data_IF_866869973170
#
_entry.id   IF_866869973170
#
_cell.length_a   1.000
_cell.length_b   1.000
_cell.length_c   1.000
_cell.angle_alpha   90.00
_cell.angle_beta   90.00
_cell.angle_gamma   90.00
#
_symmetry.space_group_name_H-M   'P 1'
#
loop_
_entity.id
_entity.type
_entity.pdbx_description
1 polymer ?
#
# COMPACT_ATOMS: atom_id res chain seq x y z
N UNK A 1 5.79 17.88 2.89
CA UNK A 1 4.45 17.33 3.70
C UNK A 1 5.41 18.08 5.41
N UNK A 2 6.07 18.69 5.55
CA UNK A 2 5.97 19.53 7.22
C UNK A 2 5.46 20.29 7.22
N UNK A 3 5.27 21.32 6.42
CA UNK A 3 4.37 22.58 7.14
C UNK A 3 2.86 21.99 6.91
N UNK A 4 2.41 21.18 6.47
CA UNK A 4 1.38 20.19 6.39
C UNK A 4 1.00 19.74 8.14
N UNK A 5 2.15 19.07 8.16
CA UNK A 5 1.90 18.20 9.38
C UNK A 5 1.78 19.74 10.65
N UNK A 6 2.64 20.00 10.44
CA UNK A 6 2.42 21.57 11.52
C UNK A 6 1.32 22.24 11.24
N UNK A 7 0.52 22.55 10.49
CA UNK A 7 -0.62 23.42 10.36
C UNK A 7 -1.70 22.44 11.21
N UNK A 8 -1.51 20.73 10.30
CA UNK A 8 -2.67 20.38 11.27
C UNK A 8 -2.78 20.20 12.77
N UNK A 9 -1.83 19.66 13.49
CA UNK A 9 -0.95 20.02 14.80
C UNK A 9 -1.51 21.19 15.18
N UNK A 10 -1.09 22.29 14.75
CA UNK A 10 -1.48 23.88 15.23
C UNK A 10 -3.19 23.86 15.19
N UNK A 11 -4.21 23.04 14.30
CA UNK A 11 -5.27 23.37 14.16
C UNK A 11 -5.77 21.69 14.87
N UNK A 12 -5.52 21.44 15.62
CA UNK A 12 -6.30 19.83 16.07
C UNK A 12 -6.00 19.40 17.23
N UNK A 13 -6.14 20.18 18.75
CA UNK A 13 -5.28 20.17 20.03
C UNK A 13 -5.30 18.54 20.04
N UNK A 14 -6.31 18.02 19.78
CA UNK A 14 -6.17 16.85 19.79
C UNK A 14 -5.83 15.26 18.60
N UNK A 15 -4.44 16.31 18.12
CA UNK A 15 -3.92 15.27 17.30
C UNK A 15 -2.90 14.34 18.08
N UNK A 16 -2.53 14.08 18.83
CA UNK A 16 -2.01 12.89 19.73
C UNK A 16 -2.61 11.92 20.72
N UNK A 17 -3.99 11.61 19.56
CA UNK A 17 -4.83 10.76 20.19
C UNK A 17 -5.15 9.98 18.72
N UNK A 18 -4.75 10.70 17.60
CA UNK A 18 -4.23 10.15 16.35
C UNK A 18 -3.86 8.16 16.47
N UNK A 19 -4.41 7.50 16.30
CA UNK A 19 -3.97 6.25 16.74
C UNK A 19 -3.58 5.31 15.13
N UNK A 20 -4.02 5.80 13.90
CA UNK A 20 -3.65 5.32 12.64
C UNK A 20 -3.73 6.36 11.34
N UNK A 21 -2.64 6.36 11.31
CA UNK A 21 -2.73 7.29 9.70
C UNK A 21 -2.58 6.40 8.49
N UNK A 22 -3.44 6.80 7.63
CA UNK A 22 -2.99 5.87 6.23
C UNK A 22 -2.42 7.00 5.58
N UNK A 23 -1.72 6.60 5.22
CA UNK A 23 -0.80 7.18 3.45
C UNK A 23 -1.06 5.97 2.33
N UNK A 24 -0.72 7.01 1.03
CA UNK A 24 -0.19 6.67 -0.19
C UNK A 24 0.76 5.68 -0.21
N UNK A 25 1.28 5.18 -0.85
CA UNK A 25 2.41 3.92 -0.86
C UNK A 25 3.48 5.14 -1.18
N UNK A 26 3.49 6.32 -1.54
CA UNK A 26 5.14 7.01 -0.78
C UNK A 26 5.32 7.14 0.54
N UNK A 27 6.91 6.39 0.63
CA UNK A 27 7.54 5.88 1.62
C UNK A 27 8.43 7.42 1.65
N UNK A 28 8.53 8.70 1.22
CA UNK A 28 9.23 9.93 1.67
C UNK A 28 8.56 10.54 2.65
N UNK A 29 7.31 10.15 2.89
CA UNK A 29 6.77 11.05 4.47
C UNK A 29 6.68 10.31 5.43
N UNK A 30 7.00 8.79 4.86
CA UNK A 30 6.78 7.62 6.24
C UNK A 30 7.62 7.70 7.28
N UNK A 31 8.97 8.35 6.97
CA UNK A 31 9.42 8.26 8.28
C UNK A 31 9.47 10.21 8.82
N UNK A 32 9.11 11.26 8.03
CA UNK A 32 8.53 11.95 8.81
C UNK A 32 7.34 12.36 9.98
N UNK A 33 6.09 11.46 8.80
CA UNK A 33 4.56 11.24 10.03
C UNK A 33 5.49 9.94 11.08
N UNK A 34 5.81 9.10 11.26
CA UNK A 34 6.75 8.19 12.38
C UNK A 34 7.42 9.39 13.58
N UNK A 35 8.30 10.19 12.90
CA UNK A 35 8.79 11.36 13.95
C UNK A 35 7.54 11.81 14.23
N UNK A 36 6.86 12.53 13.89
CA UNK A 36 5.51 13.49 13.74
C UNK A 36 4.87 12.86 14.97
N UNK A 37 4.40 11.46 14.74
CA UNK A 37 2.85 11.04 15.05
C UNK A 37 3.49 9.75 15.84
N UNK A 38 4.37 9.37 16.94
CA UNK A 38 5.17 8.31 17.59
C UNK A 38 4.36 7.62 17.90
N UNK A 39 3.04 8.24 18.65
CA UNK A 39 2.32 7.20 18.92
C UNK A 39 0.87 6.40 18.09
N UNK A 40 1.15 7.06 16.66
CA UNK A 40 0.38 6.28 15.97
C UNK A 40 0.93 5.14 14.90
N UNK A 41 -0.17 4.16 14.83
CA UNK A 41 0.18 3.25 13.93
C UNK A 41 -0.02 3.85 12.31
N UNK A 42 1.30 3.81 10.93
CA UNK A 42 1.19 4.22 9.76
C UNK A 42 1.22 3.02 8.82
N UNK A 43 0.07 3.10 8.32
CA UNK A 43 -0.27 2.09 7.40
C UNK A 43 -0.32 2.51 5.74
N UNK A 44 -0.68 1.37 4.68
CA UNK A 44 -0.73 1.67 3.42
C UNK A 44 -2.24 2.02 3.02
N UNK A 45 -2.68 2.93 2.69
CA UNK A 45 -3.81 2.62 2.08
C UNK A 45 -4.02 1.53 0.51
N UNK A 46 -4.64 0.35 1.01
CA UNK A 46 -4.89 -0.43 0.58
C UNK A 46 -5.57 -0.20 -1.15
N UNK A 47 -6.23 1.03 -1.22
CA UNK A 47 -6.87 1.24 -2.74
C UNK A 47 -6.02 1.68 -3.47
N UNK A 48 -5.09 2.91 -2.83
CA UNK A 48 -3.92 2.76 -3.87
C UNK A 48 -2.51 1.91 -3.69
N UNK A 49 -2.37 0.93 -2.99
CA UNK A 49 -1.41 -0.25 -3.07
C UNK A 49 -1.80 -0.53 -4.35
N UNK A 50 -3.24 -1.28 -4.47
CA UNK A 50 -3.89 -2.00 -5.70
C UNK A 50 -3.49 -1.22 -7.02
N UNK A 51 -4.19 -0.15 -6.49
CA UNK A 51 -3.95 0.29 -8.28
C UNK A 51 -2.99 0.60 -8.54
N UNK A 52 -1.80 1.28 -7.55
CA UNK A 52 -0.38 1.03 -8.19
C UNK A 52 0.03 -0.14 -8.68
N UNK A 53 0.12 -1.36 -8.17
CA UNK A 53 0.42 -2.82 -8.51
C UNK A 53 -0.34 -3.15 -9.66
N UNK A 54 -1.69 -2.53 -9.54
CA UNK A 54 -2.51 -2.95 -11.66
C UNK A 54 -2.09 -2.07 -12.66
N UNK A 55 -1.19 -0.89 -11.89
CA UNK A 55 -0.22 -0.14 -13.02
C UNK A 55 0.73 -0.75 -13.41
N UNK A 56 1.37 -1.30 -12.38
CA UNK A 56 2.94 -2.08 -12.41
C UNK A 56 2.73 -2.83 -13.92
N UNK A 57 1.54 -3.62 -13.28
CA UNK A 57 1.21 -5.28 -14.20
C UNK A 57 0.65 -4.78 -15.77
N UNK A 58 0.13 -3.54 -15.92
CA UNK A 58 -0.12 -3.02 -17.11
C UNK A 58 1.07 -2.93 -17.83
N UNK A 59 2.05 -2.39 -17.26
CA UNK A 59 3.44 -2.09 -18.22
C UNK A 59 4.18 -3.05 -19.06
N UNK A 60 4.37 -2.78 -20.49
CA UNK A 60 4.61 -3.44 -21.37
C UNK A 60 6.17 -4.42 -21.07
N UNK A 61 6.67 -3.89 -20.23
CA UNK A 61 8.10 -4.32 -19.74
C UNK A 61 8.39 -5.72 -19.32
N UNK A 62 6.77 -6.11 -18.70
CA UNK A 62 6.87 -7.46 -18.23
C UNK A 62 6.30 -8.07 -19.05
N UNK A 63 6.25 -8.24 -20.39
CA UNK A 63 5.91 -9.47 -21.13
C UNK A 63 4.51 -9.94 -20.90
N UNK A 64 3.90 -9.82 -20.18
CA UNK A 64 2.16 -10.25 -19.82
C UNK A 64 1.36 -10.25 -20.88
N UNK A 65 0.61 -11.55 -21.48
CA UNK A 65 -0.69 -11.08 -22.07
C UNK A 65 -1.63 -10.01 -21.77
N UNK A 66 -2.76 -10.25 -22.40
CA UNK A 66 -3.81 -9.41 -21.96
C UNK A 66 -4.71 -10.51 -20.75
N UNK A 67 -4.98 -11.60 -21.11
CA UNK A 67 -5.47 -12.77 -20.21
C UNK A 67 -4.36 -12.75 -18.92
N UNK A 68 -3.21 -12.67 -19.15
CA UNK A 68 -2.30 -13.06 -18.07
C UNK A 68 -2.40 -11.44 -16.85
N UNK A 69 -1.92 -10.49 -17.59
CA UNK A 69 -3.01 -9.03 -16.86
C UNK A 69 -3.34 -9.29 -16.03
N UNK A 70 -5.06 -10.25 -16.74
CA UNK A 70 -6.47 -9.84 -16.08
C UNK A 70 -5.94 -10.62 -14.83
N UNK A 71 -5.87 -11.97 -14.94
CA UNK A 71 -5.49 -13.13 -13.61
C UNK A 71 -4.21 -12.26 -12.54
N UNK A 72 -3.25 -11.68 -12.88
CA UNK A 72 -2.80 -10.97 -12.25
C UNK A 72 -3.55 -9.85 -11.01
N UNK A 73 -3.89 -9.20 -11.88
CA UNK A 73 -4.38 -7.97 -11.33
C UNK A 73 -5.30 -8.29 -10.48
N UNK A 74 -6.09 -9.82 -10.47
CA UNK A 74 -7.13 -10.39 -9.67
C UNK A 74 -6.47 -10.90 -8.03
N UNK A 75 -5.49 -11.55 -8.55
CA UNK A 75 -4.50 -12.19 -7.25
C UNK A 75 -4.07 -10.96 -6.52
N UNK A 76 -3.53 -10.34 -7.20
CA UNK A 76 -3.34 -9.19 -6.42
C UNK A 76 -4.27 -8.05 -5.21
N UNK A 77 -5.39 -8.13 -6.46
CA UNK A 77 -6.29 -7.70 -5.57
C UNK A 77 -6.37 -8.44 -4.52
N UNK A 78 -6.57 -9.60 -4.36
CA UNK A 78 -7.42 -10.52 -3.16
C UNK A 78 -6.26 -11.08 -2.40
N UNK A 79 -5.16 -10.46 -2.42
CA UNK A 79 -4.06 -10.51 -1.87
C UNK A 79 -3.48 -9.33 -0.93
N UNK A 80 -4.01 -8.33 -1.24
CA UNK A 80 -3.97 -6.74 -0.75
C UNK A 80 -5.37 -6.72 0.27
N UNK A 81 -6.61 -7.34 -0.24
CA UNK A 81 -7.41 -7.54 0.43
C UNK A 81 -7.92 -8.61 1.94
N UNK A 82 -7.25 -9.86 1.85
CA UNK A 82 -7.32 -10.68 2.79
C UNK A 82 -6.57 -10.26 4.22
N UNK A 83 -7.50 -10.13 5.26
CA UNK A 83 -7.22 -9.88 6.81
C UNK A 83 -6.57 -11.59 7.22
N UNK A 84 -6.04 -12.32 6.63
CA UNK A 84 -5.28 -13.64 6.79
C UNK A 84 -3.60 -13.64 6.13
N UNK A 85 -2.99 -13.49 6.94
CA UNK A 85 -1.38 -13.76 6.86
C UNK A 85 -1.11 -14.52 6.11
N UNK A 86 -1.79 -15.89 6.20
CA UNK A 86 -1.75 -16.85 5.65
C UNK A 86 -2.14 -17.15 4.43
N UNK A 87 -3.40 -16.61 3.81
CA UNK A 87 -3.74 -16.31 2.93
C UNK A 87 -3.34 -15.40 2.22
N UNK A 88 -2.92 -14.58 2.49
CA UNK A 88 -1.57 -13.25 2.01
C UNK A 88 -0.66 -14.57 1.55
N UNK A 89 -0.18 -14.97 1.82
CA UNK A 89 1.27 -16.01 1.91
C UNK A 89 1.40 -16.59 0.53
N UNK A 90 0.05 -17.17 0.67
CA UNK A 90 -0.37 -18.29 -0.16
C UNK A 90 -0.73 -17.52 -2.03
N UNK A 91 -1.30 -16.33 -1.70
CA UNK A 91 -1.65 -15.48 -3.30
C UNK A 91 -0.05 -15.01 -3.52
N UNK A 92 0.51 -14.67 -2.63
CA UNK A 92 2.32 -13.98 -2.69
C UNK A 92 2.80 -15.25 -3.80
N UNK A 93 3.03 -16.44 -2.78
CA UNK A 93 3.34 -17.47 -3.44
C UNK A 93 3.53 -17.80 -4.87
N UNK A 94 1.27 -17.77 -5.29
CA UNK A 94 1.00 -18.08 -6.48
C UNK A 94 2.08 -16.74 -7.49
N UNK A 95 1.99 -15.71 -6.77
CA UNK A 95 2.71 -14.84 -8.06
C UNK A 95 4.06 -14.78 -8.11
N UNK A 96 4.62 -15.25 -7.05
CA UNK A 96 5.88 -15.70 -7.07
C UNK A 96 6.52 -16.76 -8.04
N UNK A 97 5.71 -17.62 -8.44
CA UNK A 97 5.84 -18.78 -9.32
C UNK A 97 5.38 -18.40 -10.87
N UNK A 98 4.01 -17.11 -10.87
CA UNK A 98 3.73 -16.89 -11.86
C UNK A 98 4.49 -15.83 -12.99
N UNK A 99 6.02 -15.13 -12.17
CA UNK A 99 6.46 -14.00 -12.35
C UNK A 99 8.00 -14.19 -12.47
N UNK A 100 8.25 -16.31 -12.05
CA UNK A 100 9.76 -16.78 -12.34
C UNK A 100 9.87 -17.80 -13.62
N UNK A 101 8.26 -17.79 -14.73
CA UNK A 101 8.21 -18.07 -16.13
C UNK A 101 8.22 -17.00 -17.05
#
# INVERSE_FOLDING_TARGET
MECAVRAFKQNNTAWKDVKVIVIDKDFTELALLRDEFPCATIILCHFHVIDYLKREVSKKSYGFSAFEKMHVKNILTMMVRTNSEGIFTDYLSALTKLCIG
#
